data_IF_527347353080
#
_entry.id   IF_527347353080
#
_cell.length_a   1.000
_cell.length_b   1.000
_cell.length_c   1.000
_cell.angle_alpha   90.00
_cell.angle_beta   90.00
_cell.angle_gamma   90.00
#
_symmetry.space_group_name_H-M   'P 1'
#
loop_
_entity.id
_entity.type
_entity.pdbx_description
1 polymer ?
#
# COMPACT_ATOMS: atom_id res chain seq x y z
N UNK A 1 -14.54 11.80 -27.11
CA UNK A 1 -13.97 12.15 -25.84
C UNK A 1 -14.84 11.51 -24.35
N UNK A 2 -16.13 11.74 -24.69
CA UNK A 2 -16.18 11.09 -22.89
C UNK A 2 -16.02 9.62 -22.85
N UNK A 3 -15.78 8.74 -24.08
CA UNK A 3 -15.64 6.89 -23.75
C UNK A 3 -14.03 6.63 -23.44
N UNK A 4 -13.32 7.46 -23.66
CA UNK A 4 -11.45 7.65 -23.45
C UNK A 4 -11.60 7.93 -22.00
N UNK A 5 -11.97 8.59 -21.05
CA UNK A 5 -11.84 9.21 -19.79
C UNK A 5 -12.45 7.19 -19.22
N UNK A 6 -14.05 6.86 -19.25
CA UNK A 6 -14.33 5.46 -18.65
C UNK A 6 -13.60 4.36 -18.95
N UNK A 7 -12.62 4.71 -20.52
CA UNK A 7 -12.36 3.04 -20.16
C UNK A 7 -10.72 3.40 -19.67
N UNK A 8 -9.98 4.28 -19.57
CA UNK A 8 -8.99 4.45 -18.87
C UNK A 8 -9.47 3.99 -16.95
N UNK A 9 -10.70 4.59 -16.13
CA UNK A 9 -11.19 4.33 -15.27
C UNK A 9 -10.86 3.15 -14.83
N UNK A 10 -11.59 2.47 -15.98
CA UNK A 10 -11.60 0.62 -15.73
C UNK A 10 -10.36 -0.04 -15.76
N UNK A 11 -9.32 0.23 -16.82
CA UNK A 11 -8.10 0.14 -16.86
C UNK A 11 -7.56 0.19 -15.37
N UNK A 12 -7.72 1.55 -14.90
CA UNK A 12 -6.77 1.99 -13.25
C UNK A 12 -7.22 1.10 -12.88
N UNK A 13 -8.81 1.01 -12.55
CA UNK A 13 -9.63 0.01 -11.67
C UNK A 13 -8.70 -0.83 -11.62
N UNK A 14 -8.84 -1.69 -12.63
CA UNK A 14 -8.41 -3.50 -12.51
C UNK A 14 -6.82 -3.33 -12.45
N UNK A 15 -6.36 -2.39 -12.95
CA UNK A 15 -4.79 -2.39 -12.15
C UNK A 15 -4.70 -2.48 -10.47
N UNK A 16 -5.26 -1.76 -9.88
CA UNK A 16 -5.34 -1.90 -8.49
C UNK A 16 -5.97 -2.96 -7.62
N UNK A 17 -6.77 -3.82 -8.24
CA UNK A 17 -7.45 -4.77 -8.13
C UNK A 17 -6.45 -6.23 -8.16
N UNK A 18 -5.38 -6.19 -9.31
CA UNK A 18 -4.71 -6.92 -9.33
C UNK A 18 -3.60 -6.72 -8.41
N UNK A 19 -2.52 -5.21 -8.28
CA UNK A 19 -2.39 -4.91 -6.93
C UNK A 19 -2.39 -5.06 -5.80
N UNK A 20 -3.77 -5.26 -5.64
CA UNK A 20 -4.07 -5.53 -4.13
C UNK A 20 -4.13 -7.08 -4.06
N UNK A 21 -5.11 -7.81 -4.80
CA UNK A 21 -4.43 -9.44 -4.83
C UNK A 21 -3.14 -9.53 -4.38
N UNK A 22 -2.02 -9.46 -4.95
CA UNK A 22 -0.37 -9.72 -5.41
C UNK A 22 -0.29 -9.22 -4.48
N UNK A 23 -0.25 -7.94 -3.74
CA UNK A 23 0.61 -7.47 -2.86
C UNK A 23 0.43 -7.82 -1.13
N UNK A 24 -1.25 -7.98 -1.07
CA UNK A 24 -1.89 -7.90 -0.16
C UNK A 24 -0.56 -9.39 1.17
N UNK A 25 -0.84 -10.39 0.65
CA UNK A 25 -0.33 -11.32 1.36
C UNK A 25 1.04 -10.81 1.80
N UNK A 26 1.96 -10.07 1.01
CA UNK A 26 3.32 -9.83 1.10
C UNK A 26 3.49 -8.62 2.59
N UNK A 27 2.66 -7.89 2.24
CA UNK A 27 2.56 -6.31 3.08
C UNK A 27 1.68 -6.88 4.17
N UNK A 28 0.92 -7.98 4.56
CA UNK A 28 0.12 -8.28 5.96
C UNK A 28 1.10 -8.30 7.09
N UNK A 29 2.52 -9.08 6.88
CA UNK A 29 3.44 -8.85 7.94
C UNK A 29 3.68 -7.69 8.93
N UNK A 30 3.98 -6.64 7.69
CA UNK A 30 4.23 -5.30 7.98
C UNK A 30 3.00 -5.00 8.70
N UNK A 31 1.84 -5.29 8.83
CA UNK A 31 0.88 -4.60 9.14
C UNK A 31 0.67 -4.06 10.54
N UNK A 32 -0.18 -2.75 10.86
CA UNK A 32 -0.24 -2.01 9.45
C UNK A 32 0.29 -1.40 8.84
N UNK A 33 -0.41 -0.80 7.75
CA UNK A 33 0.36 -0.55 6.54
C UNK A 33 -0.65 0.49 6.01
N UNK A 34 0.05 1.33 5.54
CA UNK A 34 -0.72 2.68 4.65
C UNK A 34 -0.31 2.90 3.11
N UNK A 35 -1.33 2.82 2.12
CA UNK A 35 -1.46 2.94 1.24
C UNK A 35 -1.11 4.60 0.84
N UNK A 36 0.16 5.43 0.68
CA UNK A 36 0.24 6.64 0.65
C UNK A 36 0.17 7.03 -0.97
N UNK A 37 0.64 6.49 -1.71
CA UNK A 37 0.73 7.36 -3.08
C UNK A 37 0.28 6.63 -4.13
N UNK A 38 -0.55 6.80 -5.23
CA UNK A 38 -0.88 5.54 -6.54
C UNK A 38 -0.48 6.36 -7.96
N UNK A 39 0.10 5.93 -8.55
CA UNK A 39 0.41 6.68 -9.64
C UNK A 39 0.32 5.62 -11.03
N UNK A 40 -0.40 5.34 -11.72
CA UNK A 40 -0.89 4.51 -12.72
C UNK A 40 -0.49 5.35 -13.59
N UNK A 41 0.62 4.37 -14.48
CA UNK A 41 1.22 4.32 -15.76
C UNK A 41 0.68 3.73 -17.04
N UNK A 42 -0.72 3.88 -17.49
CA UNK A 42 -1.46 2.94 -18.72
C UNK A 42 -0.69 2.61 -20.24
N UNK A 43 0.35 3.58 -20.49
CA UNK A 43 1.19 3.71 -21.47
C UNK A 43 2.13 2.33 -21.35
N UNK A 44 2.94 1.81 -20.09
CA UNK A 44 3.38 0.74 -19.84
C UNK A 44 2.56 -0.26 -18.65
N UNK A 45 1.45 -0.29 -18.63
CA UNK A 45 0.27 -1.27 -18.08
C UNK A 45 1.20 -1.00 -16.51
N UNK A 46 1.93 -0.42 -15.99
CA UNK A 46 2.10 -0.14 -14.86
C UNK A 46 2.09 0.53 -13.13
N UNK A 47 1.34 0.02 -12.43
CA UNK A 47 1.10 1.09 -11.22
C UNK A 47 2.41 1.32 -10.32
N UNK A 48 2.38 2.19 -10.24
CA UNK A 48 3.74 2.66 -9.30
C UNK A 48 2.50 2.94 -7.78
N UNK A 49 3.32 2.79 -6.75
CA UNK A 49 2.73 3.23 -5.47
C UNK A 49 3.65 2.74 -4.23
N UNK A 50 3.31 4.10 -3.32
CA UNK A 50 4.20 3.84 -2.10
C UNK A 50 3.28 3.42 -0.64
N UNK A 51 4.03 2.48 -0.11
CA UNK A 51 3.24 2.20 1.24
C UNK A 51 4.32 2.53 2.33
N UNK A 52 3.40 2.67 3.65
CA UNK A 52 3.92 3.14 4.48
C UNK A 52 3.71 2.16 5.72
N UNK A 53 4.42 1.71 6.29
CA UNK A 53 4.44 0.75 7.35
C UNK A 53 6.05 1.04 8.68
N UNK A 54 5.34 0.43 10.07
CA UNK A 54 6.44 0.35 11.00
C UNK A 54 7.59 -1.03 11.02
N UNK A 55 8.40 -0.38 10.02
CA UNK A 55 9.82 -1.47 10.50
C UNK A 55 10.45 -2.16 11.43
N UNK A 56 10.40 -3.51 12.04
CA UNK A 56 10.50 -3.51 13.15
C UNK A 56 12.39 -3.01 13.53
N UNK A 57 13.08 -3.37 12.81
CA UNK A 57 14.24 -2.65 12.70
C UNK A 57 14.57 -1.47 12.22
N UNK A 58 13.94 -0.62 11.71
CA UNK A 58 14.40 0.64 11.06
C UNK A 58 13.56 1.81 11.45
N UNK A 59 12.40 1.14 12.15
CA UNK A 59 11.17 2.28 12.70
C UNK A 59 10.46 2.77 11.28
N UNK A 60 9.85 3.90 11.54
CA UNK A 60 8.85 4.07 9.78
C UNK A 60 9.21 4.19 8.70
N UNK A 61 9.33 3.36 7.74
CA UNK A 61 9.69 3.08 6.27
C UNK A 61 8.55 3.74 5.16
N UNK A 62 8.72 4.20 4.26
CA UNK A 62 8.10 4.59 3.29
C UNK A 62 8.69 4.38 2.00
N UNK A 63 8.31 2.70 1.52
CA UNK A 63 8.77 1.97 0.52
C UNK A 63 8.00 2.02 -0.92
N UNK A 64 8.77 2.30 -2.02
CA UNK A 64 8.01 2.76 -3.53
C UNK A 64 8.25 0.99 -3.97
N UNK A 65 7.19 0.89 -4.41
CA UNK A 65 6.65 -0.41 -5.46
C UNK A 65 6.37 -0.21 -7.05
N UNK A 66 6.14 -1.02 -7.69
CA UNK A 66 6.17 -1.01 -8.95
C UNK A 66 5.28 -2.20 -9.43
N UNK A 67 3.99 -2.47 -9.98
CA UNK A 67 3.26 -3.63 -9.97
C UNK A 67 2.91 -3.64 -11.51
N UNK A 68 3.66 -4.49 -12.59
CA UNK A 68 3.32 -4.78 -13.72
C UNK A 68 2.28 -6.04 -13.54
N UNK A 69 1.24 -5.34 -14.37
CA UNK A 69 -0.11 -5.72 -14.71
C UNK A 69 0.32 -6.68 -16.16
N UNK A 70 1.00 -7.08 -17.21
CA UNK A 70 1.12 -7.52 -17.76
C UNK A 70 1.63 -9.09 -17.06
N UNK A 71 2.80 -8.88 -16.43
CA UNK A 71 3.74 -9.76 -15.92
C UNK A 71 3.35 -10.51 -14.44
N UNK A 72 2.17 -9.74 -13.67
CA UNK A 72 1.65 -9.61 -12.57
C UNK A 72 2.76 -9.79 -11.31
N UNK A 73 3.91 -8.71 -11.33
CA UNK A 73 4.93 -9.42 -10.70
C UNK A 73 5.14 -7.56 -9.91
N UNK A 74 5.47 -7.49 -9.07
CA UNK A 74 5.36 -6.49 -7.72
C UNK A 74 7.25 -6.45 -7.66
N UNK A 75 7.54 -5.14 -7.75
CA UNK A 75 8.83 -4.92 -8.17
C UNK A 75 9.48 -3.87 -7.21
N UNK A 76 9.87 -4.09 -5.95
CA UNK A 76 10.68 -3.20 -4.92
C UNK A 76 11.97 -1.81 -5.98
N UNK A 77 10.95 -0.69 -5.55
CA UNK A 77 11.57 0.47 -6.25
C UNK A 77 12.87 1.10 -5.51
N UNK A 78 12.66 0.60 -3.80
CA UNK A 78 13.51 1.74 -2.80
C UNK A 78 12.45 1.85 -1.57
N UNK A 79 13.25 2.28 -0.57
CA UNK A 79 12.89 2.81 0.58
C UNK A 79 13.53 4.07 0.96
N UNK A 80 12.73 4.73 1.60
CA UNK A 80 13.32 6.24 2.67
C UNK A 80 12.74 5.97 4.11
N UNK A 81 13.63 6.55 5.51
CA UNK A 81 13.14 6.34 6.23
C UNK A 81 12.45 7.71 6.68
N UNK A 82 10.99 7.74 7.11
CA UNK A 82 10.72 9.10 7.86
C UNK A 82 10.42 9.29 9.20
N UNK A 83 10.58 10.01 9.46
CA UNK A 83 10.27 10.46 10.85
C UNK A 83 8.70 10.23 11.91
N UNK A 84 8.69 10.33 13.13
CA UNK A 84 7.26 9.94 13.63
C UNK A 84 6.31 10.98 13.59
N UNK A 85 6.53 12.51 13.08
CA UNK A 85 5.69 13.54 12.86
C UNK A 85 4.68 13.01 11.74
N UNK A 86 5.74 12.54 10.43
CA UNK A 86 4.89 12.72 8.89
C UNK A 86 4.06 11.04 9.53
N UNK A 87 5.01 10.11 10.14
CA UNK A 87 4.29 8.83 10.57
C UNK A 87 2.52 9.09 11.48
N UNK A 88 2.76 10.05 12.29
CA UNK A 88 1.19 10.50 13.07
C UNK A 88 0.53 10.69 12.02
N UNK A 89 0.74 12.08 11.10
CA UNK A 89 -0.27 12.31 10.36
C UNK A 89 -0.78 11.19 9.54
N UNK A 90 0.20 10.39 8.66
CA UNK A 90 -0.50 9.16 7.92
C UNK A 90 -1.67 8.29 8.90
N UNK A 91 -0.65 8.16 9.78
CA UNK A 91 -1.72 7.42 11.04
C UNK A 91 -3.32 7.41 10.50
N UNK A 92 -3.53 8.98 11.20
CA UNK A 92 -4.95 9.86 10.94
C UNK A 92 -6.02 9.47 9.84
N UNK A 93 -5.34 8.47 9.00
CA UNK A 93 -6.07 7.90 7.78
C UNK A 93 -6.27 6.03 8.16
N UNK A 94 -7.58 5.68 6.98
CA UNK A 94 -7.52 4.62 7.51
C UNK A 94 -6.05 3.76 6.57
N UNK A 95 -5.89 2.22 7.60
CA UNK A 95 -4.65 1.88 6.98
C UNK A 95 -5.11 0.86 5.82
N UNK A 96 -4.51 0.37 4.48
CA UNK A 96 -4.97 0.10 3.71
C UNK A 96 -4.67 -1.45 3.68
N UNK A 97 -3.68 -1.92 5.01
CA UNK A 97 -4.27 -2.91 5.54
C UNK A 97 -3.84 -3.01 7.20
N UNK A 98 -4.96 -3.30 7.67
CA UNK A 98 -5.08 -3.51 9.29
C UNK A 98 -4.10 -4.54 9.97
N UNK A 99 -3.90 -3.57 11.10
CA UNK A 99 -3.49 -4.73 12.21
C UNK A 99 -4.36 -6.14 12.87
N UNK A 100 -4.20 -7.11 12.58
CA UNK A 100 -5.05 -8.10 13.50
C UNK A 100 -5.20 -7.60 14.95
N UNK A 101 -6.10 -7.02 15.14
CA UNK A 101 -6.32 -6.86 16.86
C UNK A 101 -6.75 -7.72 17.44
N UNK A 102 -5.54 -8.76 18.05
CA UNK A 102 -5.76 -9.47 19.13
C UNK A 102 -6.60 -9.22 20.10
N UNK A 103 -8.39 -9.18 20.39
CA UNK A 103 -8.74 -8.70 21.19
C UNK A 103 -8.70 -9.32 22.71
N UNK A 104 -7.48 -9.01 23.03
CA UNK A 104 -6.92 -9.84 24.53
C UNK A 104 -7.97 -8.64 25.54
N UNK A 105 -9.24 -8.76 25.03
CA UNK A 105 -9.64 -7.83 26.32
C UNK A 105 -9.80 -9.10 27.84
N UNK A 106 -8.98 -8.65 28.17
CA UNK A 106 -8.61 -9.37 29.97
C UNK A 106 -7.39 -8.96 30.59
N UNK A 107 -6.82 -7.33 30.14
CA UNK A 107 -5.24 -6.77 30.69
C UNK A 107 -6.54 -5.71 31.77
N UNK A 108 -7.16 -5.83 32.41
CA UNK A 108 -7.37 -5.22 33.85
C UNK A 108 -8.17 -5.98 34.79
N UNK A 109 -7.33 -6.65 35.70
CA UNK A 109 -7.55 -7.55 36.66
C UNK A 109 -6.70 -8.12 37.44
N UNK A 110 -5.97 -7.24 38.07
CA UNK A 110 -4.66 -7.61 39.17
C UNK A 110 -4.43 -6.14 39.86
#
# INVERSE_FOLDING_TARGET
MAKESTIDKQRIKAMKEGRDKKSHEHFVQYAPVWLVTEEPALNIDTLYFNIVFQHPQYGWVNRRYAYDVVTDVLYHKGQELIDEEKALEIQTKEPYIKASSINSVQAYGG
#
